data_IF_187709670661
#
_entry.id   IF_187709670661
#
_cell.length_a   1.000
_cell.length_b   1.000
_cell.length_c   1.000
_cell.angle_alpha   90.00
_cell.angle_beta   90.00
_cell.angle_gamma   90.00
#
_symmetry.space_group_name_H-M   'P 1'
#
loop_
_entity.id
_entity.type
_entity.pdbx_description
1 polymer ?
#
# COMPACT_ATOMS: atom_id res chain seq x y z
N UNK A 1 -3.64 -21.35 2.43
CA UNK A 1 -3.40 -20.06 3.45
C UNK A 1 -4.36 -19.46 4.16
N UNK A 2 -4.51 -18.74 4.28
CA UNK A 2 -5.30 -18.08 5.80
C UNK A 2 -6.50 -17.24 4.81
N UNK A 3 -7.01 -17.12 5.70
CA UNK A 3 -8.60 -16.19 4.93
C UNK A 3 -7.84 -14.39 5.77
N UNK A 4 -7.87 -13.63 4.62
CA UNK A 4 -8.09 -11.90 5.31
C UNK A 4 -9.48 -11.26 4.75
N UNK A 5 -9.87 -11.03 6.25
CA UNK A 5 -10.60 -10.00 6.13
C UNK A 5 -10.17 -8.52 6.69
N UNK A 6 -10.88 -7.86 5.84
CA UNK A 6 -10.62 -5.95 5.74
C UNK A 6 -12.00 -5.21 6.13
N UNK A 7 -12.04 -4.59 7.06
CA UNK A 7 -12.44 -3.68 7.37
C UNK A 7 -12.13 -2.11 7.61
N UNK A 8 -12.97 -1.47 7.62
CA UNK A 8 -12.45 0.22 7.58
C UNK A 8 -13.48 0.98 8.60
N UNK A 9 -13.03 1.62 9.35
CA UNK A 9 -13.72 1.94 10.70
C UNK A 9 -13.00 3.71 10.61
N UNK A 10 -14.06 4.64 11.53
CA UNK A 10 -14.26 5.50 10.80
C UNK A 10 -14.53 6.54 12.27
N UNK A 11 -13.87 7.64 12.02
CA UNK A 11 -14.43 8.86 12.97
C UNK A 11 -14.26 10.61 13.14
N UNK A 12 -15.52 10.80 13.63
CA UNK A 12 -15.68 12.21 12.82
C UNK A 12 -15.50 13.63 14.28
N UNK A 13 -14.79 12.41 15.29
CA UNK A 13 -14.50 13.55 16.68
C UNK A 13 -13.42 14.10 16.30
N UNK A 14 -13.53 15.53 17.20
CA UNK A 14 -12.25 16.50 16.92
C UNK A 14 -11.39 15.97 17.73
N UNK A 15 -10.23 16.24 17.66
CA UNK A 15 -9.00 15.61 18.39
C UNK A 15 -8.44 14.04 18.47
N UNK A 16 -7.05 14.19 18.30
CA UNK A 16 -6.88 12.87 17.74
C UNK A 16 -7.20 11.76 18.91
N UNK A 17 -6.68 12.10 20.33
CA UNK A 17 -7.77 10.99 21.33
C UNK A 17 -9.03 10.56 21.30
N UNK A 18 -9.79 11.54 21.18
CA UNK A 18 -11.12 11.32 21.29
C UNK A 18 -11.63 9.84 19.93
N UNK A 19 -10.92 10.53 18.59
CA UNK A 19 -11.06 10.12 17.40
C UNK A 19 -10.22 8.67 17.62
N UNK A 20 -9.31 8.83 17.94
CA UNK A 20 -8.35 7.26 17.99
C UNK A 20 -9.35 6.23 19.09
N UNK A 21 -9.54 6.85 20.05
CA UNK A 21 -10.73 6.34 21.33
C UNK A 21 -12.18 5.34 20.82
N UNK A 22 -12.78 6.52 19.78
CA UNK A 22 -13.87 5.59 18.91
C UNK A 22 -13.46 4.70 17.65
N UNK A 23 -12.73 4.91 17.25
CA UNK A 23 -11.77 3.93 15.84
C UNK A 23 -11.45 2.41 16.98
N UNK A 24 -10.57 2.54 17.70
CA UNK A 24 -9.87 1.47 18.75
C UNK A 24 -11.31 0.89 19.25
N UNK A 25 -12.35 1.26 19.90
CA UNK A 25 -13.77 0.93 20.28
C UNK A 25 -14.34 -0.19 19.59
N UNK A 26 -14.27 0.94 18.38
CA UNK A 26 -15.10 0.15 16.96
C UNK A 26 -14.34 -0.96 16.92
N UNK A 27 -13.54 -0.99 16.47
CA UNK A 27 -12.53 -2.32 16.13
C UNK A 27 -12.79 -3.47 17.04
N UNK A 28 -12.69 -3.01 18.85
CA UNK A 28 -12.78 -4.06 19.60
C UNK A 28 -14.20 -4.22 19.81
N UNK A 29 -15.43 -4.02 19.29
CA UNK A 29 -16.61 -4.14 19.02
C UNK A 29 -17.07 -5.10 17.97
N UNK A 30 -16.04 -4.78 17.02
CA UNK A 30 -16.49 -5.86 15.60
C UNK A 30 -15.41 -6.90 14.74
N UNK A 31 -14.28 -6.43 15.91
CA UNK A 31 -13.28 -7.42 14.80
C UNK A 31 -12.60 -8.34 15.63
N UNK A 32 -12.56 -9.92 16.49
CA UNK A 32 -12.29 -10.60 17.22
C UNK A 32 -10.57 -10.30 17.50
N UNK A 33 -10.15 -10.77 16.45
CA UNK A 33 -8.58 -10.44 16.14
C UNK A 33 -7.87 -9.06 15.70
N UNK A 34 -7.77 -8.21 15.63
CA UNK A 34 -6.44 -7.47 14.11
C UNK A 34 -5.46 -7.92 14.07
N UNK A 35 -5.29 -7.91 12.50
CA UNK A 35 -3.75 -9.05 12.46
C UNK A 35 -2.78 -7.60 11.83
N UNK A 36 -3.48 -6.18 11.29
CA UNK A 36 -2.80 -5.00 11.37
C UNK A 36 -4.02 -4.06 10.95
N UNK A 37 -3.62 -2.89 11.75
CA UNK A 37 -4.31 -1.93 11.87
C UNK A 37 -3.44 -0.59 11.26
N UNK A 38 -3.62 -0.15 10.05
CA UNK A 38 -2.91 0.82 9.59
C UNK A 38 -4.28 2.17 9.71
N UNK A 39 -3.50 2.76 10.63
CA UNK A 39 -4.32 4.60 10.40
C UNK A 39 -4.04 5.73 10.06
N UNK A 40 -5.01 6.23 9.50
CA UNK A 40 -5.01 7.05 8.39
C UNK A 40 -5.29 8.64 9.26
N UNK A 41 -4.24 9.67 9.28
CA UNK A 41 -4.56 10.75 10.09
C UNK A 41 -3.97 12.28 9.51
N UNK A 42 -4.47 13.28 9.77
CA UNK A 42 -3.75 14.58 9.39
C UNK A 42 -3.09 15.31 10.19
N UNK A 43 -1.59 14.86 10.56
CA UNK A 43 -0.79 15.44 11.30
C UNK A 43 -0.37 16.86 10.88
N UNK A 44 -0.19 17.81 11.78
CA UNK A 44 0.24 18.72 11.01
C UNK A 44 1.81 19.30 10.81
N UNK A 45 2.52 18.14 11.84
CA UNK A 45 4.23 18.66 11.15
C UNK A 45 4.63 16.91 12.02
N UNK A 46 6.03 16.95 11.43
CA UNK A 46 6.54 15.38 11.88
C UNK A 46 6.68 15.08 13.99
N UNK A 47 6.69 16.37 14.64
CA UNK A 47 6.64 16.14 15.91
C UNK A 47 4.93 16.20 15.96
N UNK A 48 4.56 15.98 15.87
CA UNK A 48 2.63 15.22 15.93
C UNK A 48 2.57 14.23 15.68
N UNK A 49 3.24 14.05 14.32
CA UNK A 49 3.58 12.56 13.54
C UNK A 49 4.22 11.89 14.92
N UNK A 50 5.24 11.46 15.24
CA UNK A 50 6.05 11.28 16.23
C UNK A 50 4.72 11.15 17.37
N UNK A 51 4.17 12.00 17.92
CA UNK A 51 3.32 11.74 19.18
C UNK A 51 1.96 10.95 19.04
N UNK A 52 1.21 11.19 17.71
CA UNK A 52 0.12 10.77 17.50
C UNK A 52 0.91 9.02 17.00
N UNK A 53 1.85 8.58 16.80
CA UNK A 53 2.37 7.02 16.15
C UNK A 53 2.26 6.52 17.65
N UNK A 54 2.94 7.18 18.64
CA UNK A 54 3.23 6.54 19.34
C UNK A 54 1.78 6.29 20.55
N UNK A 55 1.19 7.38 20.26
CA UNK A 55 0.11 7.04 20.87
C UNK A 55 -0.78 6.13 20.19
N UNK A 56 -0.85 5.80 19.14
CA UNK A 56 -1.30 5.01 18.48
C UNK A 56 -1.05 3.36 19.11
N UNK A 57 0.71 3.27 19.48
CA UNK A 57 1.27 2.33 19.87
C UNK A 57 0.58 1.72 20.91
N UNK A 58 0.91 3.02 21.97
CA UNK A 58 0.29 2.79 23.76
C UNK A 58 -1.00 1.87 23.55
N UNK A 59 -1.64 2.98 22.91
CA UNK A 59 -3.21 2.34 23.17
C UNK A 59 -3.53 0.84 22.86
N UNK A 60 -2.87 0.49 21.53
CA UNK A 60 -3.11 -0.49 21.22
C UNK A 60 -2.48 -1.64 21.75
N UNK A 61 -1.55 -1.49 22.79
CA UNK A 61 -0.54 -2.79 23.64
C UNK A 61 -1.50 -2.46 24.61
N UNK A 62 -2.23 -1.53 25.14
CA UNK A 62 -2.87 -1.44 26.25
C UNK A 62 -4.60 -1.97 26.24
N UNK A 63 -5.14 -2.48 25.05
CA UNK A 63 -5.97 -3.22 24.72
C UNK A 63 -5.96 -4.32 24.22
N UNK A 64 -4.99 -4.92 23.72
CA UNK A 64 -5.22 -5.95 22.42
C UNK A 64 -4.30 -7.12 23.32
N UNK A 65 -4.59 -8.25 23.85
CA UNK A 65 -3.81 -8.99 24.48
C UNK A 65 -2.67 -9.96 23.63
N UNK A 66 -3.10 -9.73 21.85
CA UNK A 66 -1.84 -9.57 21.15
C UNK A 66 -1.59 -8.71 20.63
N UNK A 67 -0.86 -8.05 20.34
CA UNK A 67 -0.41 -6.64 20.03
C UNK A 67 -0.49 -6.88 17.86
N UNK A 68 -1.48 -6.52 17.53
CA UNK A 68 -1.59 -6.12 16.01
C UNK A 68 -0.29 -5.43 15.27
N UNK A 69 0.21 -5.82 14.45
CA UNK A 69 0.81 -4.80 13.77
C UNK A 69 0.38 -3.42 13.56
N UNK A 70 1.31 -2.05 13.63
CA UNK A 70 0.63 -0.84 13.31
C UNK A 70 1.30 -0.45 12.36
N UNK A 71 0.35 0.16 11.56
CA UNK A 71 0.72 1.25 10.38
C UNK A 71 0.64 2.83 10.78
N UNK A 72 1.08 3.92 11.26
CA UNK A 72 0.36 5.30 11.19
C UNK A 72 1.06 5.80 9.87
N UNK A 73 0.02 6.34 9.29
CA UNK A 73 0.48 7.14 8.09
C UNK A 73 -0.37 8.75 8.27
N UNK A 74 0.43 9.43 7.47
CA UNK A 74 0.10 10.63 7.65
C UNK A 74 -0.71 11.38 6.47
N UNK A 75 -1.82 10.72 5.68
CA UNK A 75 -2.68 11.04 5.24
C UNK A 75 -4.17 11.29 5.73
N UNK A 76 -4.52 12.42 5.05
CA UNK A 76 -6.00 12.91 5.53
C UNK A 76 -7.17 12.17 5.01
N UNK A 77 -7.72 11.65 5.92
CA UNK A 77 -9.38 10.95 5.44
C UNK A 77 -9.74 11.87 5.00
N UNK A 78 -10.65 11.84 3.58
CA UNK A 78 -11.75 12.97 2.81
C UNK A 78 -12.90 12.30 3.48
N UNK A 79 -13.64 11.16 4.46
CA UNK A 79 -14.63 11.47 4.33
C UNK A 79 -15.13 11.21 6.29
N UNK A 80 -13.90 11.47 7.27
CA UNK A 80 -13.77 11.25 8.44
C UNK A 80 -12.26 12.26 8.88
N UNK A 81 -12.43 12.24 10.49
CA UNK A 81 -11.18 13.00 10.69
C UNK A 81 -10.25 11.97 10.86
N UNK A 82 -10.62 10.71 11.36
CA UNK A 82 -9.81 9.68 11.49
C UNK A 82 -10.24 8.59 10.65
N UNK A 83 -9.76 7.62 10.06
CA UNK A 83 -9.72 6.09 9.45
C UNK A 83 -8.63 5.34 9.60
N UNK A 84 -9.31 3.82 9.96
CA UNK A 84 -8.41 3.02 10.01
C UNK A 84 -8.68 1.59 9.00
N UNK A 85 -8.06 1.13 8.02
CA UNK A 85 -8.17 -0.07 7.74
C UNK A 85 -7.66 -0.75 8.32
N UNK A 86 -7.93 -2.45 8.78
CA UNK A 86 -8.16 -3.46 9.68
C UNK A 86 -8.26 -4.66 8.63
N UNK A 87 -6.87 -5.05 8.66
CA UNK A 87 -6.78 -6.96 8.44
C UNK A 87 -7.00 -7.69 9.74
N UNK A 88 -7.88 -8.87 9.34
CA UNK A 88 -7.82 -9.87 10.06
C UNK A 88 -7.55 -10.79 9.41
N UNK A 89 -6.57 -11.82 10.00
CA UNK A 89 -6.44 -12.94 9.31
C UNK A 89 -7.49 -14.25 10.58
N UNK A 90 -8.03 -15.18 9.93
CA UNK A 90 -8.70 -16.08 10.50
C UNK A 90 -9.05 -17.64 9.46
N UNK A 91 -9.51 -18.16 9.98
CA UNK A 91 -9.63 -19.52 9.52
C UNK A 91 -8.94 -20.61 10.49
N UNK A 92 -9.58 -21.95 9.99
CA UNK A 92 -9.09 -22.99 10.41
C UNK A 92 -7.74 -23.55 10.41
N UNK A 93 -7.01 -22.92 9.17
CA UNK A 93 -5.94 -23.29 8.56
C UNK A 93 -4.66 -22.23 9.33
N UNK A 94 -5.30 -21.00 10.00
CA UNK A 94 -4.47 -20.54 11.08
C UNK A 94 -3.90 -21.43 12.63
N UNK A 95 -2.84 -21.84 11.89
CA UNK A 95 -2.04 -22.86 12.60
C UNK A 95 -1.12 -22.04 14.14
N UNK A 96 -0.51 -21.33 13.76
CA UNK A 96 0.43 -20.05 14.16
C UNK A 96 0.85 -19.10 14.23
N UNK A 97 0.81 -18.38 15.32
CA UNK A 97 1.24 -16.46 14.37
C UNK A 97 2.50 -16.25 15.80
N UNK A 98 3.54 -16.09 14.87
CA UNK A 98 4.38 -15.75 15.61
C UNK A 98 4.61 -14.09 16.30
N UNK A 99 4.89 -13.41 16.87
CA UNK A 99 4.59 -11.82 17.05
C UNK A 99 6.00 -11.41 17.22
N UNK A 100 6.17 -10.20 16.30
CA UNK A 100 7.79 -9.74 16.85
C UNK A 100 7.17 -8.12 17.23
N UNK A 101 8.31 -7.31 17.29
CA UNK A 101 8.30 -5.72 17.05
C UNK A 101 7.75 -5.34 16.40
N UNK A 102 8.17 -5.65 14.97
CA UNK A 102 7.66 -4.76 13.49
C UNK A 102 7.40 -5.63 12.76
N UNK A 103 6.86 -6.79 13.14
CA UNK A 103 6.20 -8.38 11.79
C UNK A 103 5.75 -9.44 13.28
N UNK A 104 4.26 -9.76 12.20
CA UNK A 104 4.42 -11.39 12.82
C UNK A 104 4.38 -12.74 11.12
N UNK A 105 4.84 -13.73 11.85
CA UNK A 105 4.99 -14.81 11.19
C UNK A 105 3.64 -15.72 11.09
N UNK A 106 2.70 -15.84 10.33
CA UNK A 106 2.13 -16.73 9.94
C UNK A 106 1.93 -18.20 9.31
N UNK A 107 1.81 -19.46 9.96
CA UNK A 107 2.14 -20.57 10.07
C UNK A 107 3.54 -21.19 9.44
N UNK A 108 4.27 -19.80 9.93
CA UNK A 108 5.74 -20.07 9.71
C UNK A 108 6.15 -19.61 8.58
N UNK A 109 5.12 -18.80 7.65
CA UNK A 109 5.44 -18.71 6.07
C UNK A 109 5.03 -17.58 5.41
N UNK A 110 4.39 -16.46 6.37
CA UNK A 110 3.68 -15.27 5.56
C UNK A 110 4.20 -14.48 6.83
N UNK A 111 4.81 -13.00 6.13
CA UNK A 111 4.97 -12.37 7.16
C UNK A 111 4.27 -11.03 6.84
N UNK A 112 3.83 -10.33 7.84
CA UNK A 112 3.32 -9.17 7.79
C UNK A 112 3.89 -7.85 8.99
N UNK A 113 4.17 -7.28 7.86
CA UNK A 113 4.99 -5.96 8.66
C UNK A 113 3.78 -5.05 9.44
N UNK A 114 4.29 -4.56 10.47
CA UNK A 114 3.49 -3.39 10.34
C UNK A 114 4.42 -2.08 9.94
N UNK A 115 4.27 -0.80 10.41
CA UNK A 115 5.05 0.92 9.62
C UNK A 115 6.59 0.40 9.84
N UNK A 116 7.06 0.19 8.81
CA UNK A 116 8.98 0.76 8.95
C UNK A 116 9.27 2.49 8.80
N UNK A 117 10.07 2.64 9.88
CA UNK A 117 9.86 4.13 9.88
C UNK A 117 11.76 4.35 10.20
N UNK A 118 12.12 5.83 10.21
CA UNK A 118 13.90 6.33 10.28
C UNK A 118 12.77 7.75 11.16
N UNK A 119 13.99 8.04 11.53
CA UNK A 119 14.38 9.51 12.12
C UNK A 119 14.06 10.48 11.02
N UNK A 120 13.06 11.33 11.30
CA UNK A 120 12.64 12.22 9.97
C UNK A 120 13.26 13.75 9.78
N UNK A 121 14.04 13.74 10.98
CA UNK A 121 15.67 14.71 10.49
C UNK A 121 16.25 14.31 9.84
N UNK A 122 16.32 13.29 8.84
CA UNK A 122 17.42 12.84 8.44
C UNK A 122 16.64 13.49 6.72
N UNK A 123 17.69 13.45 5.65
CA UNK A 123 17.40 12.92 4.20
C UNK A 123 16.79 12.05 4.04
N UNK A 124 15.26 11.92 2.61
CA UNK A 124 14.29 10.72 2.16
C UNK A 124 15.44 10.23 1.63
N UNK A 125 16.26 10.12 1.04
CA UNK A 125 17.09 9.08 0.87
C UNK A 125 17.51 8.12 1.97
N UNK A 126 18.50 9.04 3.49
CA UNK A 126 18.95 8.63 4.42
C UNK A 126 18.26 7.61 5.42
N UNK A 127 16.60 8.01 5.19
CA UNK A 127 15.55 7.28 5.46
C UNK A 127 15.26 6.16 5.22
N UNK A 128 15.24 6.29 4.00
CA UNK A 128 15.03 4.74 2.62
C UNK A 128 16.09 4.17 3.10
N UNK A 129 17.49 4.50 2.75
CA UNK A 129 18.03 3.63 3.29
C UNK A 129 18.32 2.67 4.26
N UNK A 130 17.83 3.38 5.58
CA UNK A 130 17.87 3.16 6.67
C UNK A 130 16.50 1.72 6.95
N UNK A 131 15.72 2.31 6.07
CA UNK A 131 14.19 1.54 6.39
C UNK A 131 14.50 -0.02 5.67
N UNK A 132 15.10 0.33 3.91
CA UNK A 132 15.57 -0.99 3.57
C UNK A 132 17.09 -1.79 3.91
N UNK A 133 17.33 -1.11 5.08
CA UNK A 133 18.34 -2.26 5.82
C UNK A 133 17.53 -2.70 6.78
N UNK A 134 16.58 -2.42 7.37
CA UNK A 134 15.85 -3.01 8.44
C UNK A 134 14.90 -3.70 7.86
N UNK A 135 14.40 -3.77 7.05
CA UNK A 135 13.52 -4.79 6.26
C UNK A 135 14.10 -5.81 5.64
N UNK A 136 15.58 -5.80 5.41
CA UNK A 136 16.74 -6.98 4.99
C UNK A 136 16.50 -7.76 6.76
N UNK A 137 16.84 -7.30 8.07
CA UNK A 137 17.18 -7.95 8.71
C UNK A 137 15.82 -8.60 9.34
N UNK A 138 14.94 -7.58 9.02
CA UNK A 138 13.34 -8.57 9.38
C UNK A 138 13.32 -9.56 8.78
N UNK A 139 13.17 -9.63 7.16
CA UNK A 139 13.18 -10.29 6.07
C UNK A 139 14.48 -12.19 6.56
N UNK A 140 15.81 -11.41 7.02
CA UNK A 140 16.94 -12.02 7.86
C UNK A 140 16.31 -13.26 8.61
N UNK A 141 15.76 -12.51 9.96
CA UNK A 141 15.19 -13.36 10.44
C UNK A 141 14.02 -13.84 10.77
N UNK A 142 13.29 -13.38 10.11
CA UNK A 142 11.90 -14.68 9.08
C UNK A 142 12.57 -15.43 8.42
N UNK A 143 13.69 -15.95 7.90
CA UNK A 143 13.89 -16.86 6.94
C UNK A 143 13.41 -16.66 6.05
N UNK A 144 12.95 -15.24 5.17
CA UNK A 144 12.70 -15.36 4.30
C UNK A 144 13.30 -14.51 3.12
N UNK A 145 12.96 -14.77 2.05
CA UNK A 145 14.01 -14.13 1.10
C UNK A 145 13.51 -13.16 0.36
N UNK A 146 14.07 -12.11 0.27
CA UNK A 146 13.73 -10.76 -0.51
C UNK A 146 12.97 -10.89 -1.17
N UNK A 147 13.01 -11.40 -2.43
CA UNK A 147 12.70 -11.62 -3.10
C UNK A 147 10.99 -12.41 -3.07
N UNK A 148 10.96 -12.68 -2.07
CA UNK A 148 9.63 -13.54 -1.39
C UNK A 148 8.48 -11.95 -0.99
N UNK A 149 9.05 -10.96 -1.17
CA UNK A 149 8.44 -9.64 -1.03
C UNK A 149 7.31 -9.83 -2.08
N UNK A 150 5.79 -9.63 -1.76
CA UNK A 150 4.53 -10.05 -2.49
C UNK A 150 3.60 -8.44 -2.89
N UNK A 151 4.14 -7.79 -1.78
CA UNK A 151 3.60 -5.96 -1.56
C UNK A 151 3.72 -5.81 -0.86
N UNK A 152 4.31 -4.27 -1.28
CA UNK A 152 4.97 -2.98 -0.13
C UNK A 152 4.03 -1.52 -0.81
N UNK A 153 3.68 -0.76 0.75
CA UNK A 153 3.76 0.39 0.24
C UNK A 153 4.40 1.22 0.58
N UNK A 154 4.77 2.79 0.02
CA UNK A 154 5.90 3.16 0.25
C UNK A 154 5.35 4.30 0.31
N UNK A 155 5.02 5.33 1.86
CA UNK A 155 4.05 6.31 2.49
C UNK A 155 5.64 7.55 2.02
N UNK A 156 5.71 8.49 1.36
CA UNK A 156 7.13 9.13 0.51
C UNK A 156 6.37 10.89 1.00
N UNK A 157 6.98 11.41 1.90
CA UNK A 157 6.47 13.35 2.49
C UNK A 157 6.87 13.76 1.48
N UNK A 158 5.91 14.52 1.09
CA UNK A 158 6.06 15.31 -0.45
C UNK A 158 6.72 14.67 -1.32
N UNK A 159 6.03 13.57 -2.26
CA UNK A 159 6.18 12.89 -3.29
C UNK A 159 7.17 13.59 -4.25
N UNK A 160 6.37 14.52 -4.61
CA UNK A 160 6.85 15.17 -5.75
C UNK A 160 7.62 16.61 -5.58
N UNK A 161 8.16 16.87 -4.73
CA UNK A 161 9.27 17.76 -3.95
C UNK A 161 10.44 18.14 -4.73
N UNK A 162 10.85 18.84 -5.44
CA UNK A 162 12.69 18.61 -5.91
C UNK A 162 13.53 19.62 -5.05
N UNK A 163 13.82 18.57 -4.10
CA UNK A 163 15.34 19.24 -3.38
C UNK A 163 16.75 19.61 -3.77
N UNK A 164 17.44 19.75 -3.36
CA UNK A 164 19.02 19.79 -3.61
C UNK A 164 19.60 18.38 -4.20
N UNK A 165 18.83 17.19 -3.14
CA UNK A 165 19.80 16.31 -3.89
C UNK A 165 19.01 15.35 -4.78
N UNK A 166 17.42 16.08 -5.51
CA UNK A 166 16.50 15.07 -6.21
C UNK A 166 15.66 15.19 -6.00
N UNK A 167 14.30 14.79 -6.36
CA UNK A 167 13.00 14.49 -6.55
C UNK A 167 12.96 13.42 -5.23
N UNK A 168 11.93 13.43 -4.52
CA UNK A 168 11.90 12.88 -3.10
C UNK A 168 11.49 11.39 -3.46
N UNK A 169 10.66 11.06 -4.77
CA UNK A 169 10.15 9.45 -5.23
C UNK A 169 11.29 9.17 -5.81
N UNK A 170 12.00 9.90 -6.77
CA UNK A 170 13.44 9.38 -7.05
C UNK A 170 14.36 8.98 -5.95
N UNK A 171 14.91 9.73 -4.57
CA UNK A 171 15.51 9.20 -3.98
C UNK A 171 15.61 8.35 -3.29
N UNK A 172 13.78 7.87 -2.83
CA UNK A 172 13.66 6.42 -2.53
C UNK A 172 13.41 5.45 -3.46
N UNK A 173 13.29 5.55 -5.00
CA UNK A 173 13.20 4.80 -5.96
C UNK A 173 15.08 4.21 -5.88
N UNK A 174 16.20 4.93 -5.72
CA UNK A 174 17.32 4.79 -5.99
C UNK A 174 17.89 3.65 -4.61
N UNK A 175 17.53 4.36 -3.67
CA UNK A 175 17.46 3.09 -1.99
C UNK A 175 16.75 1.80 -2.20
N UNK A 176 15.59 1.98 -3.00
CA UNK A 176 14.40 0.51 -3.23
C UNK A 176 15.49 -0.20 -4.46
N UNK A 177 15.57 0.52 -5.57
CA UNK A 177 16.65 -0.33 -6.60
C UNK A 177 18.39 -0.81 -6.00
N UNK A 178 18.69 -0.49 -4.93
CA UNK A 178 19.99 -0.96 -4.67
C UNK A 178 19.56 -2.11 -3.76
N UNK A 179 18.65 -1.73 -2.94
CA UNK A 179 18.25 -2.95 -1.56
C UNK A 179 17.71 -4.03 -2.97
N UNK A 180 16.84 -4.26 -3.90
CA UNK A 180 16.35 -4.87 -4.82
C UNK A 180 17.44 -5.61 -5.22
N UNK A 181 18.38 -4.88 -6.06
CA UNK A 181 19.43 -5.19 -6.54
C UNK A 181 20.40 -6.41 -6.01
N UNK A 182 20.06 -6.36 -4.73
CA UNK A 182 20.54 -7.60 -3.73
C UNK A 182 20.29 -8.99 -3.52
N UNK A 183 19.36 -9.22 -4.84
CA UNK A 183 18.82 -10.61 -4.96
C UNK A 183 18.12 -10.70 -6.70
N UNK A 184 17.96 -11.52 -7.14
CA UNK A 184 17.44 -11.86 -8.29
C UNK A 184 15.71 -11.66 -8.03
N UNK A 185 15.25 -11.13 -9.23
CA UNK A 185 13.43 -10.97 -9.11
C UNK A 185 13.15 -12.04 -10.42
N UNK A 186 13.12 -13.74 -10.30
CA UNK A 186 12.74 -14.03 -11.68
C UNK A 186 11.11 -14.52 -11.61
N UNK A 187 10.84 -14.17 -10.34
CA UNK A 187 9.18 -14.09 -10.60
C UNK A 187 8.44 -13.13 -10.21
N UNK A 188 9.41 -12.00 -11.04
CA UNK A 188 8.81 -10.32 -10.66
C UNK A 188 8.75 -9.73 -9.91
N UNK A 189 8.31 -8.60 -9.34
CA UNK A 189 8.90 -7.27 -8.36
C UNK A 189 7.52 -8.04 -7.38
N UNK A 190 7.86 -6.96 -6.46
CA UNK A 190 6.13 -7.08 -5.55
C UNK A 190 4.94 -6.24 -6.37
N UNK A 191 3.66 -6.38 -5.91
CA UNK A 191 3.13 -5.49 -6.19
C UNK A 191 3.34 -3.98 -5.17
N UNK A 192 3.07 -2.90 -5.98
CA UNK A 192 3.60 -1.88 -4.88
C UNK A 192 3.06 -0.49 -4.94
N UNK A 193 2.48 0.31 -4.39
CA UNK A 193 2.19 1.89 -3.65
C UNK A 193 3.36 2.49 -3.93
N UNK A 194 3.35 3.85 -4.25
CA UNK A 194 4.27 4.42 -3.88
C UNK A 194 3.37 6.05 -4.33
N UNK A 195 2.63 6.93 -3.10
CA UNK A 195 2.36 7.35 -2.95
C UNK A 195 2.69 8.74 -1.57
N UNK A 196 1.98 9.84 -1.95
CA UNK A 196 2.64 10.81 -0.97
C UNK A 196 2.01 10.93 0.74
N UNK A 197 2.78 11.20 1.43
CA UNK A 197 2.33 11.60 2.63
C UNK A 197 2.37 13.28 3.44
N UNK A 198 2.18 13.73 4.24
CA UNK A 198 1.93 15.17 4.61
C UNK A 198 2.91 15.52 5.55
N UNK A 199 3.33 14.20 6.33
CA UNK A 199 4.54 14.58 7.68
C UNK A 199 5.28 12.69 7.40
N UNK A 200 6.34 12.94 8.19
CA UNK A 200 6.34 11.63 9.29
C UNK A 200 7.51 11.20 7.96
N UNK A 201 8.04 11.50 7.25
CA UNK A 201 9.61 11.36 6.19
C UNK A 201 8.98 10.14 4.97
N UNK A 202 9.92 9.21 5.26
CA UNK A 202 9.67 7.84 4.71
C UNK A 202 8.51 6.62 5.89
N UNK A 203 7.66 6.56 5.12
CA UNK A 203 6.97 5.21 6.17
C UNK A 203 6.79 4.14 4.77
N UNK A 204 7.14 2.77 5.03
CA UNK A 204 7.04 1.42 4.20
C UNK A 204 6.93 0.48 5.14
N UNK A 205 5.18 -0.40 4.51
CA UNK A 205 5.00 -1.48 5.19
C UNK A 205 4.65 -2.27 4.07
N UNK A 206 5.00 -3.36 4.52
CA UNK A 206 5.22 -4.88 3.58
C UNK A 206 4.88 -6.30 4.02
N UNK A 207 4.33 -7.10 3.04
CA UNK A 207 3.72 -8.59 3.45
C UNK A 207 4.86 -9.45 2.25
N UNK A 208 5.10 -10.51 2.83
CA UNK A 208 6.31 -11.20 2.06
C UNK A 208 5.56 -12.75 2.49
N UNK A 209 5.77 -13.88 1.82
CA UNK A 209 5.43 -15.32 1.67
C UNK A 209 6.53 -16.58 0.98
N UNK A 210 6.76 -17.12 1.93
CA UNK A 210 8.31 -18.02 1.76
C UNK A 210 7.91 -18.39 0.54
N UNK A 211 9.04 -18.77 0.07
CA UNK A 211 8.95 -19.16 -1.50
C UNK A 211 7.84 -18.61 -2.01
N UNK A 212 7.83 -17.08 -2.61
CA UNK A 212 6.49 -16.82 -3.43
C UNK A 212 6.77 -17.42 -4.85
N UNK A 213 7.56 -17.65 -5.39
CA UNK A 213 7.24 -18.13 -6.82
C UNK A 213 6.64 -19.04 -7.30
N UNK A 214 6.28 -20.39 -5.89
CA UNK A 214 5.01 -21.49 -5.91
C UNK A 214 3.90 -20.99 -5.92
N UNK A 215 3.29 -19.44 -5.39
CA UNK A 215 2.84 -19.08 -4.54
C UNK A 215 1.82 -18.01 -5.28
N UNK A 216 2.79 -16.95 -5.88
CA UNK A 216 2.55 -15.74 -6.56
C UNK A 216 2.43 -16.08 -8.19
N UNK A 217 1.94 -15.05 -8.92
CA UNK A 217 2.12 -14.77 -10.11
C UNK A 217 1.98 -13.04 -10.60
N UNK A 218 2.96 -12.61 -10.78
CA UNK A 218 2.87 -11.53 -11.75
C UNK A 218 1.62 -11.03 -12.60
N UNK A 219 1.07 -10.37 -12.46
CA UNK A 219 -0.09 -9.81 -13.47
C UNK A 219 0.43 -8.27 -14.24
N UNK A 220 0.60 -8.38 -15.60
CA UNK A 220 1.32 -7.19 -16.45
C UNK A 220 -0.72 -6.46 -16.87
N UNK A 221 -0.51 -5.03 -16.91
CA UNK A 221 -1.46 -5.21 -18.00
C UNK A 221 -1.15 -4.65 -19.44
N UNK A 222 -1.74 -4.96 -20.34
CA UNK A 222 -0.89 -5.07 -21.90
C UNK A 222 -1.28 -3.59 -22.36
N UNK A 223 -2.37 -2.80 -21.54
CA UNK A 223 -2.65 -1.37 -21.80
C UNK A 223 -1.48 -0.21 -21.23
N UNK A 224 -0.75 -0.89 -20.71
CA UNK A 224 0.50 -0.11 -20.21
C UNK A 224 1.57 -0.98 -19.73
N UNK A 225 2.38 -0.09 -20.11
CA UNK A 225 4.14 -0.54 -20.03
C UNK A 225 4.66 -0.60 -18.54
N UNK A 226 4.93 -1.60 -18.17
CA UNK A 226 5.46 -1.78 -17.31
C UNK A 226 6.46 -1.35 -16.21
N UNK A 227 6.26 -1.31 -15.08
CA UNK A 227 6.86 0.37 -14.50
C UNK A 227 8.43 0.36 -14.38
N UNK A 228 8.82 -0.85 -14.00
CA UNK A 228 10.33 -1.18 -14.52
C UNK A 228 11.12 -1.11 -15.98
N UNK A 229 9.97 -1.19 -16.79
CA UNK A 229 10.51 -0.58 -18.33
C UNK A 229 10.41 0.65 -18.46
N UNK A 230 9.60 1.63 -17.82
CA UNK A 230 9.72 3.38 -18.38
C UNK A 230 10.48 3.85 -19.03
N UNK A 231 10.23 4.93 -19.74
CA UNK A 231 11.27 5.22 -20.43
C UNK A 231 12.37 6.52 -19.55
N UNK A 232 13.04 6.86 -20.06
CA UNK A 232 13.95 7.87 -18.88
C UNK A 232 13.16 9.16 -18.89
N UNK A 233 12.08 9.79 -20.43
CA UNK A 233 11.70 11.09 -20.30
C UNK A 233 10.74 11.62 -19.68
N UNK A 234 9.63 10.16 -19.13
CA UNK A 234 8.69 10.35 -17.93
C UNK A 234 9.05 10.05 -16.83
N UNK A 235 10.20 9.89 -16.66
CA UNK A 235 11.16 10.11 -15.12
C UNK A 235 11.49 11.15 -14.69
N UNK A 236 11.26 11.96 -13.64
CA UNK A 236 11.13 13.19 -12.95
C UNK A 236 12.43 13.13 -12.09
N UNK A 237 13.47 14.33 -12.88
CA UNK A 237 14.70 14.85 -12.01
C UNK A 237 15.09 15.70 -12.40
N UNK A 238 15.95 16.36 -11.57
CA UNK A 238 16.66 17.58 -12.06
C UNK A 238 17.85 17.80 -12.25
N UNK A 239 18.35 16.79 -12.36
CA UNK A 239 19.90 16.51 -13.05
C UNK A 239 20.03 15.16 -14.04
N UNK A 240 20.73 15.70 -15.37
CA UNK A 240 21.18 14.64 -16.23
C UNK A 240 21.35 13.16 -15.97
N UNK A 241 21.49 12.64 -14.99
CA UNK A 241 22.11 11.54 -14.68
C UNK A 241 20.80 10.21 -14.72
N UNK A 242 21.65 9.30 -15.40
CA UNK A 242 19.94 8.18 -15.62
C UNK A 242 18.84 7.96 -14.56
N UNK A 243 17.95 8.11 -14.61
CA UNK A 243 17.06 8.17 -13.52
C UNK A 243 16.46 6.70 -13.14
N UNK A 244 16.39 6.13 -11.90
CA UNK A 244 15.90 4.80 -11.90
C UNK A 244 14.45 4.30 -11.78
N UNK A 245 14.05 3.56 -12.57
CA UNK A 245 12.84 3.08 -13.18
C UNK A 245 12.06 3.22 -11.60
N UNK A 246 10.78 2.65 -11.47
CA UNK A 246 9.90 2.37 -10.22
C UNK A 246 9.93 0.98 -10.31
N UNK A 247 10.60 0.24 -9.45
CA UNK A 247 10.78 -1.37 -9.52
C UNK A 247 8.95 -1.99 -8.87
N UNK A 248 8.11 -2.28 -9.67
CA UNK A 248 7.30 -2.87 -8.73
C UNK A 248 5.60 -3.76 -10.19
N UNK A 249 5.55 -4.58 -10.19
CA UNK A 249 3.83 -5.23 -10.84
C UNK A 249 2.99 -4.44 -10.54
N UNK A 250 1.94 -4.37 -11.92
CA UNK A 250 0.60 -3.83 -11.43
C UNK A 250 -0.49 -4.34 -10.90
N UNK A 251 0.19 -5.89 -10.70
CA UNK A 251 -0.48 -6.51 -9.47
C UNK A 251 -0.03 -7.87 -9.39
N UNK A 252 -0.71 -8.18 -8.20
CA UNK A 252 0.01 -9.59 -7.74
C UNK A 252 -0.68 -10.68 -7.58
N UNK A 253 -0.96 -11.88 -7.96
CA UNK A 253 -2.24 -12.86 -7.66
C UNK A 253 -1.13 -13.79 -6.92
N UNK A 254 -1.86 -13.86 -5.44
CA UNK A 254 -1.87 -14.71 -4.92
C UNK A 254 -2.85 -16.15 -4.41
N UNK A 255 -2.40 -17.82 -4.58
CA UNK A 255 -2.44 -18.31 -4.94
C UNK A 255 -3.00 -19.23 -3.56
N UNK A 256 -3.84 -19.42 -3.41
CA UNK A 256 -4.30 -20.58 -1.66
C UNK A 256 -5.23 -21.01 -1.26
N UNK A 257 -5.54 -20.51 -0.19
CA UNK A 257 -7.24 -21.40 0.24
C UNK A 257 -8.23 -20.36 -0.11
N UNK A 258 -7.89 -18.89 -0.18
CA UNK A 258 -8.16 -17.98 -0.85
C UNK A 258 -7.69 -17.77 -1.64
N UNK A 259 -8.00 -17.64 -3.14
CA UNK A 259 -7.46 -16.49 -3.50
C UNK A 259 -7.23 -14.98 -3.53
N UNK A 260 -6.12 -14.08 -3.68
CA UNK A 260 -6.57 -12.75 -4.18
C UNK A 260 -5.48 -12.49 -5.33
N UNK A 261 -6.14 -11.06 -5.29
CA UNK A 261 -4.95 -10.22 -6.25
C UNK A 261 -5.07 -9.00 -5.30
N UNK A 262 -3.41 -8.33 -4.72
CA UNK A 262 -2.96 -7.33 -4.31
C UNK A 262 -2.43 -6.36 -5.77
N UNK A 263 -3.42 -5.19 -5.56
CA UNK A 263 -3.30 -4.17 -7.15
C UNK A 263 -2.61 -2.96 -6.56
N UNK A 264 -1.82 -2.76 -7.47
CA UNK A 264 -0.30 -2.00 -6.80
C UNK A 264 -1.15 -0.61 -7.71
N UNK A 265 -0.47 0.91 -6.82
CA UNK A 265 -0.79 2.39 -6.82
C UNK A 265 -1.22 2.09 -8.56
N UNK A 266 -2.59 2.35 -9.19
CA UNK A 266 -3.08 1.83 -10.41
C UNK A 266 -3.76 3.87 -10.63
N UNK A 267 -3.16 4.44 -11.75
CA UNK A 267 -3.76 5.59 -11.88
C UNK A 267 -4.44 5.99 -13.49
N UNK A 268 -4.60 6.89 -14.29
CA UNK A 268 -5.23 7.26 -15.68
C UNK A 268 -4.15 7.31 -16.66
N UNK A 269 -3.27 6.13 -16.92
CA UNK A 269 -1.80 5.67 -17.67
C UNK A 269 -2.40 5.06 -18.66
N UNK A 270 -2.13 5.22 -19.92
CA UNK A 270 -2.04 4.62 -20.84
C UNK A 270 -0.43 4.41 -21.97
N UNK A 271 0.27 3.37 -22.20
CA UNK A 271 1.29 3.21 -22.43
C UNK A 271 2.25 3.32 -20.92
N UNK A 272 2.94 4.71 -21.25
CA UNK A 272 3.40 5.02 -20.13
C UNK A 272 3.30 6.56 -19.95
N UNK A 273 2.31 7.16 -20.87
CA UNK A 273 1.85 8.29 -20.83
C UNK A 273 0.17 9.01 -19.98
N UNK A 274 0.64 9.86 -18.63
CA UNK A 274 -0.56 10.15 -18.45
C UNK A 274 -1.53 10.62 -18.87
N UNK A 275 -3.06 10.10 -19.31
CA UNK A 275 -4.05 10.88 -19.65
C UNK A 275 -4.83 12.08 -19.07
N UNK A 276 -4.48 12.99 -19.30
CA UNK A 276 -4.69 14.72 -19.28
C UNK A 276 -6.57 14.52 -19.30
N UNK A 277 -7.44 14.01 -18.32
CA UNK A 277 -8.45 13.88 -18.54
C UNK A 277 -8.57 14.96 -17.39
N UNK A 278 -10.12 15.22 -17.12
CA UNK A 278 -10.53 15.46 -15.69
C UNK A 278 -11.10 14.94 -14.83
N UNK A 279 -10.94 15.10 -13.32
CA UNK A 279 -11.08 14.02 -12.11
C UNK A 279 -12.00 12.75 -12.54
N UNK A 280 -13.23 12.73 -13.67
CA UNK A 280 -14.13 12.01 -13.91
C UNK A 280 -13.21 10.71 -14.83
N UNK A 281 -13.05 11.70 -15.63
CA UNK A 281 -12.69 10.76 -16.38
C UNK A 281 -10.87 9.91 -16.07
N UNK A 282 -10.08 10.57 -15.78
CA UNK A 282 -9.07 9.79 -14.55
C UNK A 282 -9.91 8.75 -14.05
N UNK A 283 -11.03 9.06 -13.28
CA UNK A 283 -11.02 7.69 -12.17
C UNK A 283 -11.85 6.92 -13.18
N UNK A 284 -12.40 7.02 -14.11
CA UNK A 284 -12.77 6.18 -15.27
C UNK A 284 -12.06 5.11 -15.64
N UNK A 285 -11.12 6.01 -16.12
CA UNK A 285 -9.96 4.87 -17.07
C UNK A 285 -8.80 4.51 -15.85
N UNK A 286 -8.71 4.80 -14.53
CA UNK A 286 -7.57 4.06 -13.38
C UNK A 286 -8.74 2.65 -12.93
N UNK A 287 -10.11 3.08 -13.12
CA UNK A 287 -11.02 1.83 -12.59
C UNK A 287 -10.83 0.60 -14.17
N UNK A 288 -10.86 1.21 -15.02
CA UNK A 288 -10.83 0.31 -16.55
C UNK A 288 -9.03 -0.59 -16.60
N UNK A 289 -8.34 0.26 -15.88
CA UNK A 289 -6.75 -0.45 -15.90
C UNK A 289 -7.55 -1.52 -14.70
N UNK A 290 -7.70 -1.41 -13.73
CA UNK A 290 -7.80 -2.28 -12.35
C UNK A 290 -8.56 -2.70 -12.54
N UNK A 291 -9.87 -3.15 -13.25
CA UNK A 291 -10.57 -3.96 -13.80
C UNK A 291 -9.87 -5.03 -15.10
N UNK A 292 -9.70 -4.85 -15.83
CA UNK A 292 -8.54 -5.54 -16.58
C UNK A 292 -7.29 -6.41 -15.72
N UNK A 293 -6.83 -5.62 -15.10
CA UNK A 293 -5.88 -6.35 -14.15
C UNK A 293 -6.60 -7.52 -13.52
N UNK A 294 -7.45 -7.67 -12.68
CA UNK A 294 -8.17 -8.15 -12.06
C UNK A 294 -8.96 -9.65 -13.32
N UNK A 295 -9.31 -8.89 -14.39
CA UNK A 295 -10.04 -9.80 -15.07
C UNK A 295 -9.49 -11.44 -15.09
N UNK A 296 -10.64 -12.44 -15.54
CA UNK A 296 -10.61 -13.84 -15.99
C UNK A 296 -9.54 -14.41 -16.96
N UNK A 297 -9.92 -13.61 -17.92
CA UNK A 297 -9.14 -13.58 -19.06
C UNK A 297 -7.49 -13.30 -18.84
N UNK A 298 -6.97 -11.74 -18.30
CA UNK A 298 -5.86 -11.40 -17.98
C UNK A 298 -5.29 -12.14 -16.96
N UNK A 299 -5.72 -12.80 -16.04
CA UNK A 299 -5.41 -13.36 -14.77
C UNK A 299 -4.47 -14.98 -16.08
N UNK A 300 -5.53 -15.54 -16.52
CA UNK A 300 -4.97 -16.75 -17.58
C UNK A 300 -3.91 -16.53 -18.52
N UNK A 301 -4.05 -15.08 -19.43
CA UNK A 301 -2.90 -14.48 -19.97
C UNK A 301 -1.58 -14.39 -19.30
N UNK A 302 -1.71 -14.03 -18.17
CA UNK A 302 -0.12 -13.97 -17.44
C UNK A 302 0.19 -15.36 -16.61
N UNK A 303 -0.83 -16.45 -16.98
CA UNK A 303 -0.30 -17.24 -16.22
C UNK A 303 -0.50 -18.19 -15.07
N UNK A 304 -1.84 -17.49 -14.72
CA UNK A 304 -2.67 -18.27 -13.03
C UNK A 304 -3.11 -19.44 -13.74
N UNK A 305 -3.01 -20.31 -13.09
CA UNK A 305 -3.22 -21.38 -13.36
C UNK A 305 -4.36 -21.60 -12.74
N UNK A 306 -5.56 -21.60 -12.05
CA UNK A 306 -6.71 -21.42 -11.80
C UNK A 306 -7.14 -20.16 -11.71
N UNK A 307 -7.42 -19.04 -13.17
CA UNK A 307 -7.76 -18.30 -12.45
C UNK A 307 -9.73 -17.96 -12.46
N UNK A 308 -9.81 -16.90 -11.41
CA UNK A 308 -11.54 -16.75 -10.80
C UNK A 308 -11.11 -15.52 -10.92
N UNK A 309 -13.32 -15.30 -10.67
CA UNK A 309 -13.64 -13.93 -10.64
C UNK A 309 -13.40 -13.54 -9.69
N UNK A 310 -13.32 -12.37 -9.48
CA UNK A 310 -12.60 -11.56 -7.99
C UNK A 310 -13.70 -10.36 -8.08
N UNK A 311 -13.77 -9.96 -6.62
CA UNK A 311 -14.43 -8.80 -5.77
C UNK A 311 -13.37 -8.19 -5.55
N UNK A 312 -13.77 -6.99 -5.18
CA UNK A 312 -12.62 -6.07 -4.51
C UNK A 312 -13.40 -6.53 -3.10
N UNK A 313 -12.22 -6.70 -2.09
CA UNK A 313 -12.62 -6.45 -0.78
C UNK A 313 -12.01 -4.98 0.03
N UNK A 314 -11.39 -4.40 -0.56
CA UNK A 314 -10.86 -2.88 0.11
C UNK A 314 -10.00 -2.35 -1.35
N UNK A 315 -10.84 -1.15 -1.00
CA UNK A 315 -9.73 -0.26 -2.32
C UNK A 315 -9.26 1.25 -0.87
N UNK A 316 -8.16 1.35 -1.73
CA UNK A 316 -7.52 3.00 -1.27
C UNK A 316 -7.79 3.94 -2.15
N UNK A 317 -8.38 4.89 -2.43
CA UNK A 317 -8.45 6.10 -3.68
C UNK A 317 -7.87 7.00 -3.29
N UNK A 318 -6.53 7.45 -3.70
CA UNK A 318 -5.87 8.56 -2.92
C UNK A 318 -6.15 9.97 -4.05
N UNK A 319 -6.89 10.87 -3.25
CA UNK A 319 -6.67 12.58 -4.33
C UNK A 319 -6.27 13.37 -4.22
N UNK A 320 -5.33 13.75 -5.01
CA UNK A 320 -4.80 14.83 -5.27
C UNK A 320 -5.38 16.53 -4.63
N UNK A 321 -6.56 16.60 -4.88
CA UNK A 321 -7.30 17.34 -4.86
C UNK A 321 -8.57 16.87 -3.23
N UNK A 322 -8.76 17.85 -2.74
CA UNK A 322 -9.77 17.26 -1.73
C UNK A 322 -11.42 17.67 -2.23
N UNK A 323 -11.48 18.60 -3.53
CA UNK A 323 -12.52 18.99 -3.78
C UNK A 323 -12.83 18.24 -4.88
N UNK A 324 -12.51 17.45 -5.84
CA UNK A 324 -12.80 16.32 -5.96
C UNK A 324 -13.50 15.24 -5.86
N UNK A 325 -13.24 15.32 -3.84
CA UNK A 325 -14.36 14.12 -3.59
C UNK A 325 -15.69 13.53 -4.04
N UNK A 326 -16.43 14.47 -4.29
CA UNK A 326 -17.84 14.64 -4.17
C UNK A 326 -17.98 13.84 -5.83
N UNK A 327 -17.32 14.64 -7.01
CA UNK A 327 -17.43 13.76 -8.27
C UNK A 327 -16.77 12.42 -8.07
N UNK A 328 -15.89 11.57 -7.64
CA UNK A 328 -15.14 10.94 -7.24
C UNK A 328 -16.20 9.96 -6.82
N UNK A 329 -16.64 10.03 -5.73
CA UNK A 329 -17.81 9.63 -4.86
C UNK A 329 -18.94 9.30 -5.57
N UNK A 330 -19.62 10.50 -6.45
CA UNK A 330 -20.36 10.03 -7.25
C UNK A 330 -20.54 8.91 -8.20
N UNK A 331 -19.04 8.99 -8.80
CA UNK A 331 -18.61 8.23 -9.64
C UNK A 331 -18.68 6.56 -9.20
N UNK A 332 -17.90 6.54 -8.40
CA UNK A 332 -17.81 5.32 -8.04
C UNK A 332 -18.86 4.65 -7.12
N UNK A 333 -19.91 4.88 -6.42
CA UNK A 333 -21.06 4.74 -6.17
C UNK A 333 -21.74 4.30 -7.09
N UNK A 334 -22.25 5.16 -7.99
CA UNK A 334 -23.04 4.79 -9.85
C UNK A 334 -22.25 3.56 -10.12
N UNK A 335 -21.21 3.22 -10.55
CA UNK A 335 -20.32 2.25 -11.25
C UNK A 335 -20.21 0.72 -10.26
N UNK A 336 -19.83 1.09 -9.25
CA UNK A 336 -19.30 0.13 -7.75
C UNK A 336 -20.30 0.54 -6.55
N UNK A 337 -21.38 -0.07 -6.51
CA UNK A 337 -22.24 0.83 -5.46
C UNK A 337 -21.82 -0.07 -3.77
N UNK A 338 -21.26 -1.34 -3.85
CA UNK A 338 -21.37 -2.38 -3.09
C UNK A 338 -19.49 -2.45 -2.37
N UNK A 339 -18.56 -1.61 -2.97
CA UNK A 339 -17.09 -0.98 -2.85
C UNK A 339 -16.77 -0.73 -1.37
N UNK A 340 -16.26 -1.45 -1.14
CA UNK A 340 -15.46 -0.43 0.28
C UNK A 340 -14.30 0.33 0.02
N UNK A 341 -14.40 1.51 -0.30
CA UNK A 341 -13.38 2.41 -0.09
C UNK A 341 -12.85 3.52 0.59
N UNK A 342 -11.61 3.44 0.86
CA UNK A 342 -11.04 4.46 1.85
C UNK A 342 -10.59 5.80 0.93
N UNK A 343 -11.22 6.96 1.23
CA UNK A 343 -10.45 8.14 0.08
C UNK A 343 -9.75 8.65 1.29
N UNK A 344 -8.53 9.25 0.72
CA UNK A 344 -7.41 9.80 1.27
C UNK A 344 -7.03 10.85 0.34
N UNK A 345 -6.35 12.44 1.35
CA UNK A 345 -6.26 13.30 0.42
C UNK A 345 -4.10 12.87 0.46
N UNK A 346 -3.56 12.61 -0.38
CA UNK A 346 -2.17 12.53 -0.76
C UNK A 346 -1.97 12.85 -2.45
N UNK A 347 -0.45 13.46 -2.71
CA UNK A 347 0.44 14.02 -3.68
C UNK A 347 0.30 12.70 -4.55
N UNK A 348 0.49 12.25 -5.76
CA UNK A 348 0.65 11.26 -6.92
C UNK A 348 1.86 11.14 -7.18
N UNK A 349 2.58 10.86 -7.86
CA UNK A 349 3.88 10.87 -8.15
C UNK A 349 4.02 11.68 -9.27
N UNK A 350 3.40 11.55 -10.22
CA UNK A 350 3.13 12.64 -11.11
C UNK A 350 2.21 13.97 -10.93
N UNK A 351 2.78 15.25 -11.66
CA UNK A 351 2.04 16.55 -11.25
C UNK A 351 0.22 15.92 -11.72
N UNK A 352 0.27 15.72 -12.94
CA UNK A 352 -1.10 15.64 -14.16
C UNK A 352 -2.08 14.82 -13.36
N UNK A 353 -1.95 13.59 -12.92
CA UNK A 353 -2.52 12.74 -12.46
C UNK A 353 -3.10 13.19 -10.70
N UNK A 354 -4.43 13.10 -11.40
CA UNK A 354 -5.90 13.87 -10.14
C UNK A 354 -5.78 12.41 -8.87
N UNK A 355 -6.11 11.13 -8.96
CA UNK A 355 -6.14 10.11 -8.43
C UNK A 355 -5.52 9.05 -8.78
N UNK A 356 -4.88 7.51 -7.37
CA UNK A 356 -4.35 6.63 -7.84
C UNK A 356 -5.43 5.85 -7.14
N UNK A 357 -5.40 4.55 -7.59
CA UNK A 357 -6.00 3.66 -6.74
C UNK A 357 -5.65 2.33 -6.62
N UNK A 358 -5.67 1.63 -5.05
CA UNK A 358 -5.34 0.62 -4.96
C UNK A 358 -5.77 -0.64 -4.05
N UNK A 359 -6.03 -1.63 -3.97
CA UNK A 359 -6.42 -2.64 -3.39
C UNK A 359 -6.03 -3.86 -3.35
N UNK A 360 -7.61 -4.78 -2.56
CA UNK A 360 -6.83 -6.49 -2.86
C UNK A 360 -8.50 -6.67 -3.85
N UNK A 361 -8.56 -7.79 -4.77
CA UNK A 361 -9.70 -8.30 -4.71
C UNK A 361 -9.33 -9.36 -4.35
N UNK A 362 -10.11 -10.24 -4.65
CA UNK A 362 -10.66 -11.83 -3.81
C UNK A 362 -11.43 -12.63 -4.72
N UNK A 363 -11.37 -13.74 -4.41
CA UNK A 363 -12.44 -14.88 -5.19
C UNK A 363 -13.63 -14.71 -4.84
N UNK A 364 -14.71 -14.44 -5.60
CA UNK A 364 -15.91 -14.72 -5.11
C UNK A 364 -16.52 -16.10 -4.63
N UNK A 365 -16.48 -16.13 -3.51
CA UNK A 365 -17.27 -17.59 -2.71
C UNK A 365 -18.73 -17.99 -3.84
#
# INVERSE_FOLDING_TARGET
MTRKHYNIYRSQAEGFDKALEEVLSAIIANTAEPTRITLFASPAADTQFSEQRKQLEEAVSARFAHKPMTAYIAQAPLCSKLAAEVMTIAGEEVESIEYHDDYIVVNGNELISGGIYADQRLGIDQQSEIIFARIKEILKAANIATNDIVRQWNYIEQITHIGERGQHYQLFNDARSAFYNTTQWDNGYPAATGIGAQAGGVTVVFDAIRNSAERSTPIDNPLQISAHAYSQQVLINNTDAHKTTPKFERARHISGHEQMIHISGTAAIRGEDSCQEDITGQTALTMENIDYLTGVDNQRANGVESPEKMEYATMRAYLKYRNNLDDVTTWMNGHYPSMHVLYLWADICREELLIEIEGVAKQTN
#
